data_IF_358374020916
#
_entry.id   IF_358374020916
#
_cell.length_a   1.000
_cell.length_b   1.000
_cell.length_c   1.000
_cell.angle_alpha   90.00
_cell.angle_beta   90.00
_cell.angle_gamma   90.00
#
_symmetry.space_group_name_H-M   'P 1'
#
loop_
_entity.id
_entity.type
_entity.pdbx_description
1 polymer ?
#
# COMPACT_ATOMS: atom_id res chain seq x y z
N UNK A 1 -22.31 8.86 8.16
CA UNK A 1 -21.62 7.87 8.53
C UNK A 1 -22.36 7.22 7.19
N UNK A 2 -21.73 5.95 6.77
CA UNK A 2 -22.14 5.32 5.48
C UNK A 2 -22.45 3.93 5.32
N UNK A 3 -23.90 3.55 5.58
CA UNK A 3 -24.69 2.56 5.26
C UNK A 3 -23.32 0.94 5.17
N UNK A 4 -22.90 0.99 3.96
CA UNK A 4 -21.80 0.06 4.11
C UNK A 4 -21.04 -0.30 4.74
N UNK A 5 -20.36 0.70 5.50
CA UNK A 5 -19.65 0.52 6.64
C UNK A 5 -19.62 0.29 7.69
N UNK A 6 -21.12 0.38 8.01
CA UNK A 6 -21.85 0.16 9.11
C UNK A 6 -21.87 -1.73 8.98
N UNK A 7 -22.29 -1.93 7.70
CA UNK A 7 -22.76 -3.50 7.86
C UNK A 7 -21.30 -4.33 7.65
N UNK A 8 -20.16 -3.19 7.40
CA UNK A 8 -18.52 -3.97 7.03
C UNK A 8 -18.51 -4.29 8.69
N UNK A 9 -18.54 -3.26 9.68
CA UNK A 9 -17.97 -3.68 11.05
C UNK A 9 -18.51 -3.95 11.50
N UNK A 10 -20.32 -4.15 11.50
CA UNK A 10 -21.05 -5.32 11.94
C UNK A 10 -20.55 -6.79 11.54
N UNK A 11 -20.35 -7.01 10.50
CA UNK A 11 -19.93 -8.45 9.85
C UNK A 11 -18.24 -8.70 10.33
N UNK A 12 -17.61 -7.85 10.85
CA UNK A 12 -16.21 -8.07 11.13
C UNK A 12 -15.83 -9.34 11.87
N UNK A 13 -15.29 -10.25 11.67
CA UNK A 13 -14.96 -11.28 12.28
C UNK A 13 -13.86 -10.99 13.54
N UNK A 14 -13.14 -10.19 13.91
CA UNK A 14 -12.20 -9.85 14.65
C UNK A 14 -12.12 -8.25 14.86
N UNK A 15 -11.66 -7.25 15.78
CA UNK A 15 -11.71 -6.27 15.68
C UNK A 15 -12.52 -5.20 15.35
N UNK A 16 -13.73 -5.93 15.67
CA UNK A 16 -14.75 -4.62 15.10
C UNK A 16 -15.32 -2.95 16.22
N UNK A 17 -14.50 -3.80 17.45
CA UNK A 17 -15.34 -2.53 18.50
C UNK A 17 -13.76 -1.39 18.22
N UNK A 18 -12.38 -2.09 17.28
CA UNK A 18 -11.51 -1.20 17.56
C UNK A 18 -11.34 -0.09 16.34
N UNK A 19 -11.96 -0.94 15.37
CA UNK A 19 -11.84 -0.50 14.19
C UNK A 19 -12.84 0.36 14.42
N UNK A 20 -14.09 0.29 14.72
CA UNK A 20 -15.26 1.61 15.44
C UNK A 20 -14.50 2.61 15.95
N UNK A 21 -13.86 2.25 17.15
CA UNK A 21 -13.03 3.37 17.82
C UNK A 21 -12.81 4.33 16.70
N UNK A 22 -11.46 3.31 15.85
CA UNK A 22 -10.65 4.13 15.12
C UNK A 22 -11.69 4.67 13.92
N UNK A 23 -12.98 4.44 13.96
CA UNK A 23 -13.65 5.25 12.70
C UNK A 23 -13.99 6.72 13.13
N UNK A 24 -14.67 6.12 14.80
CA UNK A 24 -15.02 7.43 15.50
C UNK A 24 -13.74 8.72 15.41
N UNK A 25 -12.77 8.28 15.73
CA UNK A 25 -11.34 9.13 15.80
C UNK A 25 -11.16 9.80 14.26
N UNK A 26 -11.28 9.03 13.30
CA UNK A 26 -10.89 9.30 12.11
C UNK A 26 -11.99 10.80 11.40
N UNK A 27 -13.91 9.93 11.70
CA UNK A 27 -14.41 11.17 11.24
C UNK A 27 -14.54 12.83 12.02
N UNK A 28 -14.44 12.23 13.53
CA UNK A 28 -13.89 13.40 14.01
C UNK A 28 -12.76 14.61 13.82
N UNK A 29 -12.02 13.78 13.06
CA UNK A 29 -11.05 14.83 12.60
C UNK A 29 -11.85 15.42 10.73
N UNK A 30 -12.94 15.22 10.37
CA UNK A 30 -13.44 15.99 9.58
C UNK A 30 -13.28 15.43 8.13
N UNK A 31 -13.45 13.91 7.80
CA UNK A 31 -12.81 13.01 6.70
C UNK A 31 -14.04 12.61 6.56
N UNK A 32 -14.46 12.48 4.82
CA UNK A 32 -15.50 11.92 4.23
C UNK A 32 -15.38 10.30 4.35
N UNK A 33 -16.25 9.33 4.73
CA UNK A 33 -16.22 8.07 5.06
C UNK A 33 -16.86 7.27 3.46
N UNK A 34 -16.02 6.40 3.29
CA UNK A 34 -16.46 5.33 1.76
C UNK A 34 -16.06 3.95 2.23
N UNK A 35 -16.83 3.37 1.39
CA UNK A 35 -16.29 1.93 1.11
C UNK A 35 -15.67 1.58 -0.04
N UNK A 36 -14.09 1.31 0.13
CA UNK A 36 -12.98 1.12 -0.97
C UNK A 36 -12.85 0.02 -0.76
N UNK A 37 -12.57 -0.59 -2.04
CA UNK A 37 -11.57 -2.31 -1.77
C UNK A 37 -12.03 -2.77 -0.86
N UNK A 38 -13.36 -3.25 -0.30
CA UNK A 38 -14.16 -3.81 0.89
C UNK A 38 -13.85 -3.25 1.44
N UNK A 39 -13.05 -2.53 2.24
CA UNK A 39 -12.65 -1.61 3.71
C UNK A 39 -13.00 -0.01 4.15
N UNK A 40 -13.14 0.34 5.13
CA UNK A 40 -13.22 1.82 5.43
C UNK A 40 -11.94 2.87 4.73
N UNK A 41 -12.37 3.37 4.00
CA UNK A 41 -11.22 4.38 3.39
C UNK A 41 -12.28 5.93 3.78
N UNK A 42 -11.53 6.72 4.36
CA UNK A 42 -11.62 8.12 4.42
C UNK A 42 -10.69 9.26 3.58
N UNK A 43 -11.79 10.11 3.00
CA UNK A 43 -11.09 10.87 1.77
C UNK A 43 -11.03 11.75 2.11
N UNK A 44 -10.60 13.26 1.81
CA UNK A 44 -10.49 14.41 1.96
C UNK A 44 -10.06 15.35 0.68
N UNK A 45 -11.66 16.10 0.08
CA UNK A 45 -11.44 16.35 -0.90
C UNK A 45 -11.62 15.22 -2.05
N UNK A 46 -12.21 14.10 -2.26
CA UNK A 46 -12.11 13.27 -3.16
C UNK A 46 -10.93 12.00 -3.06
N UNK A 47 -9.79 12.62 -2.61
CA UNK A 47 -8.38 12.23 -2.20
C UNK A 47 -8.40 11.38 -1.25
N UNK A 48 -8.08 9.79 -1.32
CA UNK A 48 -7.88 9.03 -0.18
C UNK A 48 -6.60 9.16 0.92
N UNK A 49 -7.00 9.18 1.86
CA UNK A 49 -6.46 10.29 2.90
C UNK A 49 -5.87 8.57 4.15
N UNK A 50 -6.82 8.03 4.58
CA UNK A 50 -6.58 6.76 5.26
C UNK A 50 -7.49 5.21 5.26
N UNK A 51 -7.41 4.83 5.14
CA UNK A 51 -7.93 3.28 5.34
C UNK A 51 -7.91 2.50 6.76
N UNK A 52 -9.19 2.33 7.22
CA UNK A 52 -9.06 1.22 8.45
C UNK A 52 -9.27 -0.41 8.02
N UNK A 53 -8.28 -1.44 8.50
CA UNK A 53 -8.23 -2.86 8.16
C UNK A 53 -8.03 -3.47 9.06
N UNK A 54 -8.46 -5.01 9.25
CA UNK A 54 -8.17 -5.84 10.39
C UNK A 54 -7.68 -6.85 9.91
N UNK A 55 -6.59 -7.24 10.65
CA UNK A 55 -5.41 -8.64 10.03
C UNK A 55 -5.67 -9.28 11.34
N UNK A 56 -4.57 -10.62 11.16
CA UNK A 56 -4.97 -11.78 12.63
C UNK A 56 -4.74 -11.35 13.30
N UNK A 57 -3.81 -10.36 13.20
CA UNK A 57 -2.85 -10.34 14.45
C UNK A 57 -3.05 -8.80 14.94
N UNK A 58 -3.95 -7.91 14.27
CA UNK A 58 -3.92 -6.08 14.88
C UNK A 58 -5.13 -6.14 13.83
N UNK A 59 -5.53 -4.60 14.01
CA UNK A 59 -5.91 -3.62 13.34
C UNK A 59 -5.03 -2.11 13.32
N UNK A 60 -5.29 -2.21 11.85
CA UNK A 60 -4.43 -0.65 11.67
C UNK A 60 -5.58 0.80 11.51
N UNK A 61 -4.77 1.87 10.97
CA UNK A 61 -4.89 2.77 10.47
C UNK A 61 -4.19 2.86 9.33
N UNK A 62 -4.02 3.02 8.29
CA UNK A 62 -3.16 3.21 7.20
C UNK A 62 -3.34 4.59 6.33
N UNK A 63 -2.18 5.39 6.24
CA UNK A 63 -2.04 6.31 5.41
C UNK A 63 -1.53 6.18 4.38
N UNK A 64 -2.17 6.58 2.94
CA UNK A 64 -1.39 6.93 1.79
C UNK A 64 -0.99 7.22 1.43
N UNK A 65 -0.63 8.54 1.95
CA UNK A 65 1.17 9.23 1.74
C UNK A 65 1.69 9.42 2.96
N UNK A 66 1.49 8.18 3.81
CA UNK A 66 2.41 8.29 5.51
C UNK A 66 3.72 8.10 5.27
N UNK A 67 4.54 8.19 4.18
CA UNK A 67 5.88 8.73 3.59
C UNK A 67 6.50 10.02 3.92
N UNK A 68 4.80 10.98 3.69
CA UNK A 68 5.17 12.45 4.10
C UNK A 68 5.00 12.77 5.45
N UNK A 69 4.35 12.46 6.21
CA UNK A 69 4.37 12.24 7.37
C UNK A 69 5.90 13.01 8.50
N UNK A 70 6.21 13.22 9.20
CA UNK A 70 7.39 13.80 9.91
C UNK A 70 7.62 12.44 11.49
N UNK A 71 6.58 11.52 11.58
CA UNK A 71 6.22 10.58 12.17
C UNK A 71 7.42 11.31 13.48
N UNK A 72 6.82 12.64 14.25
CA UNK A 72 7.68 12.51 15.30
C UNK A 72 7.05 11.58 16.46
N UNK A 73 6.57 10.98 16.46
CA UNK A 73 6.80 9.47 17.66
C UNK A 73 6.61 8.49 17.40
N UNK A 74 7.35 8.25 16.12
CA UNK A 74 7.86 6.47 15.90
C UNK A 74 6.99 5.99 15.90
N UNK A 75 5.48 6.32 15.30
CA UNK A 75 4.25 5.43 15.88
C UNK A 75 4.40 4.68 13.87
N UNK A 76 4.84 5.09 13.05
CA UNK A 76 4.25 4.69 11.67
C UNK A 76 5.55 3.38 11.21
N UNK A 77 4.44 2.26 10.62
CA UNK A 77 5.55 1.43 10.43
C UNK A 77 5.18 1.26 8.64
N UNK A 78 6.22 0.62 8.39
CA UNK A 78 6.02 0.29 6.61
C UNK A 78 5.35 -0.96 6.95
N UNK A 79 4.40 -0.57 5.58
CA UNK A 79 3.12 -2.61 5.38
C UNK A 79 4.27 -3.47 4.76
N UNK A 80 5.31 -3.15 4.12
CA UNK A 80 6.10 -3.60 3.29
C UNK A 80 7.35 -3.53 3.02
N UNK A 81 8.27 -4.15 3.00
CA UNK A 81 9.98 -3.54 3.00
C UNK A 81 9.72 -2.66 1.17
N UNK A 82 8.81 -3.03 0.19
CA UNK A 82 9.03 -2.74 -0.76
C UNK A 82 7.87 -1.17 -0.83
N UNK A 83 6.75 -0.99 0.27
CA UNK A 83 5.97 -0.21 0.02
C UNK A 83 6.97 1.76 0.21
N UNK A 84 6.71 2.53 -0.86
CA UNK A 84 7.42 3.69 -0.86
C UNK A 84 6.29 4.93 -0.46
N UNK A 85 4.92 4.75 -0.65
CA UNK A 85 4.07 5.79 -0.04
C UNK A 85 3.43 5.49 1.27
N UNK A 86 2.71 4.38 1.64
CA UNK A 86 1.90 3.90 2.64
C UNK A 86 2.40 3.97 3.85
N UNK A 87 2.22 4.27 5.04
CA UNK A 87 2.28 3.77 6.61
C UNK A 87 1.60 3.34 7.13
N UNK A 88 1.39 2.69 8.55
CA UNK A 88 0.76 2.43 9.26
C UNK A 88 0.73 2.27 10.82
N UNK A 89 0.11 2.94 11.33
CA UNK A 89 0.00 2.53 12.86
C UNK A 89 -1.29 1.26 13.29
N UNK A 90 -0.23 0.13 13.92
CA UNK A 90 -1.23 -1.11 14.50
C UNK A 90 -1.25 -0.79 15.46
N UNK A 91 -2.69 -1.38 16.37
CA UNK A 91 -3.26 -1.38 17.21
C UNK A 91 -3.51 -3.21 17.82
N UNK A 92 -3.39 -3.56 18.80
CA UNK A 92 -4.08 -5.19 19.39
C UNK A 92 -4.48 -4.61 20.44
N UNK A 93 -5.23 -3.46 20.19
CA UNK A 93 -6.58 -3.54 21.47
C UNK A 93 -6.82 -2.18 21.87
N UNK A 94 -8.24 -2.11 21.92
CA UNK A 94 -8.60 -0.99 22.11
C UNK A 94 -8.17 0.11 23.09
N UNK A 95 -7.73 -0.22 24.13
CA UNK A 95 -6.88 0.44 25.01
C UNK A 95 -5.75 1.09 24.24
N UNK A 96 -5.29 0.71 23.61
CA UNK A 96 -3.80 0.97 23.20
C UNK A 96 -4.45 2.11 21.86
N UNK A 97 -5.55 2.42 21.74
CA UNK A 97 -6.35 3.12 19.90
C UNK A 97 -6.72 4.02 21.28
N UNK A 98 -7.46 4.26 22.34
CA UNK A 98 -7.89 5.37 23.17
C UNK A 98 -6.44 5.71 24.02
N UNK A 99 -5.71 5.24 24.37
CA UNK A 99 -4.95 6.35 25.15
C UNK A 99 -3.56 6.92 24.01
N UNK A 100 -3.94 6.58 22.69
CA UNK A 100 -2.98 7.11 21.35
C UNK A 100 -4.12 8.24 21.01
N UNK A 101 -4.97 8.14 21.03
CA UNK A 101 -6.30 9.03 20.10
C UNK A 101 -5.76 10.15 20.16
N UNK A 102 -5.25 11.12 20.68
CA UNK A 102 -4.75 12.71 20.49
C UNK A 102 -3.49 12.40 19.77
N UNK A 103 -2.96 11.09 20.05
CA UNK A 103 -1.46 11.36 18.63
C UNK A 103 -2.17 10.58 17.12
N UNK A 104 -3.14 9.87 16.67
CA UNK A 104 -3.63 9.40 15.92
C UNK A 104 -4.26 10.86 15.32
N UNK A 105 -5.27 11.09 15.75
CA UNK A 105 -5.69 12.71 15.54
C UNK A 105 -4.45 13.48 14.79
N UNK A 106 -3.39 14.13 15.92
CA UNK A 106 -2.65 14.46 15.21
C UNK A 106 -1.87 14.40 13.85
N UNK A 107 -1.54 12.83 13.67
CA UNK A 107 -1.04 12.35 12.55
C UNK A 107 -2.49 12.46 11.39
N UNK A 108 -3.81 12.22 11.44
CA UNK A 108 -4.83 12.70 10.25
C UNK A 108 -4.57 13.80 10.11
N UNK A 109 -4.49 14.83 11.08
CA UNK A 109 -4.64 16.03 10.54
C UNK A 109 -3.32 16.51 9.77
N UNK A 110 -2.32 16.03 9.80
CA UNK A 110 -0.94 16.13 9.18
C UNK A 110 -1.25 16.03 7.94
N UNK A 111 -1.69 14.78 7.93
CA UNK A 111 -2.08 13.84 6.60
C UNK A 111 -3.31 14.67 5.84
N UNK A 112 -4.12 15.30 6.88
CA UNK A 112 -5.07 16.14 5.52
C UNK A 112 -4.00 17.27 5.32
N UNK A 113 -3.45 18.04 5.51
CA UNK A 113 -2.36 18.87 5.57
C UNK A 113 -1.61 18.54 4.25
N UNK A 114 -1.33 17.56 4.53
CA UNK A 114 -0.20 16.97 3.01
C UNK A 114 -0.89 16.99 1.90
N UNK A 115 -2.47 16.76 2.17
CA UNK A 115 -3.53 16.69 0.84
C UNK A 115 -3.92 17.92 0.28
N UNK A 116 -4.18 18.65 1.48
CA UNK A 116 -4.20 20.30 1.19
C UNK A 116 -3.18 20.73 0.73
N UNK A 117 -1.92 20.38 0.90
CA UNK A 117 -0.62 20.94 0.51
C UNK A 117 -0.20 20.44 -1.20
N UNK A 118 -0.99 19.71 -1.52
CA UNK A 118 -0.83 18.91 -2.58
C UNK A 118 0.26 18.13 -3.72
N UNK A 119 0.76 17.84 -2.09
CA UNK A 119 2.30 17.55 -2.28
C UNK A 119 2.18 15.56 -2.05
N UNK A 120 2.90 15.20 -3.12
CA UNK A 120 3.31 14.03 -3.76
C UNK A 120 4.24 13.56 -3.69
N UNK A 121 3.98 11.76 -2.81
CA UNK A 121 5.26 10.87 -3.24
C UNK A 121 6.08 10.98 -4.25
N UNK A 122 7.55 11.10 -4.39
CA UNK A 122 8.41 10.82 -5.59
C UNK A 122 8.64 9.83 -5.21
N UNK A 123 8.22 8.58 -6.34
CA UNK A 123 8.16 7.36 -6.58
C UNK A 123 10.11 6.94 -7.21
N UNK A 124 10.51 6.14 -6.55
CA UNK A 124 11.60 5.80 -7.19
C UNK A 124 11.16 5.27 -8.82
N UNK A 125 11.96 5.44 -9.66
CA UNK A 125 11.63 5.27 -11.36
C UNK A 125 12.15 3.48 -10.88
N UNK A 126 11.35 3.05 -12.52
CA UNK A 126 12.19 1.71 -12.58
C UNK A 126 13.25 1.79 -13.17
N UNK A 127 14.51 2.73 -13.54
CA UNK A 127 15.66 2.37 -13.46
C UNK A 127 16.89 2.42 -12.32
N UNK A 128 15.79 3.08 -11.17
CA UNK A 128 16.47 2.95 -10.11
C UNK A 128 16.15 1.86 -9.30
N UNK A 129 16.73 0.89 -9.78
CA UNK A 129 15.95 -0.88 -9.51
C UNK A 129 17.27 -1.40 -10.10
N UNK A 130 18.12 -2.12 -9.41
CA UNK A 130 19.14 -3.51 -9.96
C UNK A 130 18.49 -4.36 -10.40
N UNK A 131 18.70 -4.62 -12.10
CA UNK A 131 18.32 -5.61 -12.41
C UNK A 131 19.38 -7.00 -11.85
N UNK A 132 18.46 -7.85 -11.85
CA UNK A 132 19.15 -9.00 -12.12
C UNK A 132 19.61 -9.63 -13.42
N UNK A 133 20.75 -10.24 -12.87
CA UNK A 133 21.84 -10.80 -14.74
C UNK A 133 20.84 -11.79 -15.70
N UNK A 134 20.12 -12.27 -15.15
CA UNK A 134 19.38 -13.10 -15.21
C UNK A 134 18.04 -12.07 -16.23
N UNK A 135 17.45 -11.15 -15.85
CA UNK A 135 16.49 -10.58 -16.66
C UNK A 135 17.18 -9.31 -17.91
N UNK A 136 18.83 -9.02 -17.35
CA UNK A 136 19.31 -8.30 -18.31
C UNK A 136 19.69 -9.50 -19.41
N UNK A 137 20.45 -10.10 -19.16
CA UNK A 137 20.23 -11.13 -20.58
C UNK A 137 18.86 -11.27 -21.44
N UNK A 138 17.91 -11.74 -20.58
CA UNK A 138 16.72 -11.83 -21.34
C UNK A 138 16.63 -10.65 -21.94
N UNK A 139 16.56 -9.58 -21.83
CA UNK A 139 16.32 -8.04 -22.04
C UNK A 139 17.56 -8.42 -23.73
N UNK A 140 18.32 -8.53 -23.46
CA UNK A 140 19.92 -8.50 -24.52
C UNK A 140 19.39 -9.18 -25.61
N UNK A 141 18.98 -10.75 -25.19
CA UNK A 141 18.69 -11.67 -26.22
C UNK A 141 17.64 -11.95 -27.07
N UNK A 142 16.61 -10.90 -26.73
CA UNK A 142 14.86 -11.23 -27.41
C UNK A 142 14.69 -9.57 -27.40
N UNK A 143 14.44 -8.81 -28.55
CA UNK A 143 14.35 -7.32 -28.18
C UNK A 143 12.99 -7.38 -28.94
N UNK A 144 11.85 -8.86 -29.03
CA UNK A 144 10.84 -8.78 -28.46
C UNK A 144 10.23 -9.34 -27.40
N UNK A 145 10.88 -9.54 -26.05
CA UNK A 145 10.48 -9.55 -24.90
C UNK A 145 11.21 -8.52 -24.34
N UNK A 146 12.15 -7.72 -24.68
CA UNK A 146 12.40 -6.02 -24.03
C UNK A 146 11.00 -5.40 -24.60
N UNK A 147 10.65 -5.22 -25.76
CA UNK A 147 9.79 -4.48 -26.48
C UNK A 147 8.41 -4.61 -25.29
N UNK A 148 8.20 -5.40 -25.59
CA UNK A 148 7.03 -6.35 -24.63
C UNK A 148 7.06 -5.80 -23.01
N UNK A 149 8.11 -6.20 -22.25
CA UNK A 149 8.47 -5.20 -20.61
C UNK A 149 8.40 -4.01 -20.79
N UNK A 150 8.95 -3.34 -21.62
CA UNK A 150 9.11 -1.78 -21.69
C UNK A 150 7.87 -1.09 -21.65
N UNK A 151 6.92 -2.39 -22.69
CA UNK A 151 5.58 -1.52 -22.88
C UNK A 151 4.53 -1.61 -21.85
N UNK A 152 5.18 -2.42 -20.45
CA UNK A 152 4.18 -2.04 -19.17
C UNK A 152 4.77 -1.05 -18.66
N UNK A 153 3.25 -0.78 -17.53
CA UNK A 153 3.49 0.43 -16.71
C UNK A 153 4.49 0.26 -15.55
N UNK A 154 5.18 1.05 -15.31
CA UNK A 154 6.19 1.61 -14.46
C UNK A 154 5.97 0.41 -13.43
N UNK A 155 4.84 0.79 -12.85
CA UNK A 155 4.17 -0.24 -11.45
C UNK A 155 4.41 -1.74 -11.70
N UNK A 156 4.28 -2.37 -13.03
CA UNK A 156 4.19 -3.43 -13.48
C UNK A 156 5.53 -3.98 -13.43
N UNK A 157 6.39 -2.98 -14.05
CA UNK A 157 7.80 -3.34 -14.36
C UNK A 157 8.66 -3.46 -13.24
N UNK A 158 8.57 -3.01 -11.87
CA UNK A 158 8.84 -2.74 -10.62
C UNK A 158 8.54 -3.91 -10.05
N UNK A 159 7.06 -4.31 -10.06
CA UNK A 159 6.42 -5.62 -9.55
C UNK A 159 7.44 -7.00 -10.13
N UNK A 160 7.68 -7.21 -11.34
CA UNK A 160 8.27 -8.19 -11.74
C UNK A 160 10.06 -8.19 -11.78
N UNK A 161 10.55 -6.77 -11.47
CA UNK A 161 12.40 -6.72 -11.16
C UNK A 161 12.37 -7.62 -9.99
N UNK A 162 10.99 -6.99 -9.06
CA UNK A 162 11.59 -7.35 -7.43
C UNK A 162 11.13 -9.10 -7.10
N UNK A 163 10.23 -9.64 -8.18
CA UNK A 163 9.64 -10.82 -7.84
C UNK A 163 11.03 -11.68 -8.48
N UNK A 164 12.01 -10.99 -9.50
CA UNK A 164 12.91 -11.65 -9.90
C UNK A 164 14.32 -11.72 -9.11
N UNK A 165 14.31 -10.55 -8.64
CA UNK A 165 15.52 -10.17 -7.78
C UNK A 165 15.56 -11.07 -6.35
N UNK A 166 14.24 -11.59 -5.94
CA UNK A 166 14.26 -12.23 -4.68
C UNK A 166 14.62 -13.57 -4.10
N UNK A 167 14.80 -14.63 -5.32
CA UNK A 167 15.55 -15.31 -5.12
C UNK A 167 17.24 -15.15 -5.10
N UNK A 168 17.85 -15.91 -3.84
CA UNK A 168 19.17 -16.14 -3.97
C UNK A 168 19.90 -17.07 -5.40
N UNK A 169 19.03 -17.89 -5.54
CA UNK A 169 20.04 -18.75 -6.81
C UNK A 169 19.09 -18.27 -8.10
N UNK A 170 20.41 -17.99 -9.46
CA UNK A 170 20.08 -17.86 -10.41
C UNK A 170 18.86 -18.62 -10.92
N UNK A 171 19.00 -20.44 -11.03
CA UNK A 171 18.14 -21.12 -11.71
C UNK A 171 16.93 -20.99 -11.25
N UNK A 172 16.44 -19.94 -10.06
CA UNK A 172 15.09 -20.32 -9.15
C UNK A 172 14.90 -18.29 -10.23
N UNK A 173 15.27 -17.65 -10.33
CA UNK A 173 15.34 -16.26 -11.37
C UNK A 173 15.11 -16.88 -12.70
N UNK A 174 15.96 -17.51 -13.39
CA UNK A 174 15.86 -18.03 -14.87
C UNK A 174 14.02 -18.51 -15.00
N UNK A 175 13.98 -19.52 -14.29
CA UNK A 175 12.58 -20.32 -13.92
C UNK A 175 11.15 -19.24 -13.92
N UNK A 176 11.79 -18.28 -12.74
CA UNK A 176 10.30 -17.23 -12.67
C UNK A 176 10.28 -16.30 -13.78
N UNK A 177 11.37 -15.70 -14.62
CA UNK A 177 11.29 -15.25 -15.83
C UNK A 177 10.32 -15.88 -16.84
N UNK A 178 11.15 -16.99 -17.16
CA UNK A 178 10.57 -18.27 -18.04
C UNK A 178 8.80 -17.79 -17.57
N UNK A 179 8.31 -18.47 -16.70
CA UNK A 179 6.96 -18.32 -16.25
C UNK A 179 6.06 -17.29 -16.20
N UNK A 180 7.30 -16.33 -15.46
CA UNK A 180 6.27 -14.97 -16.31
C UNK A 180 6.29 -14.14 -17.64
N UNK A 181 6.85 -14.90 -18.59
CA UNK A 181 7.24 -14.30 -20.11
C UNK A 181 5.68 -14.72 -20.43
N UNK A 182 4.65 -15.26 -20.61
CA UNK A 182 3.64 -15.40 -21.35
C UNK A 182 2.76 -14.15 -20.70
N UNK A 183 3.10 -13.55 -19.69
CA UNK A 183 2.39 -12.68 -19.09
C UNK A 183 3.12 -11.17 -19.31
N UNK A 184 4.24 -11.25 -19.49
CA UNK A 184 4.42 -9.75 -19.80
C UNK A 184 4.20 -9.44 -21.65
N UNK A 185 4.17 -10.57 -22.55
CA UNK A 185 3.52 -10.52 -23.84
C UNK A 185 2.15 -9.92 -23.76
N UNK A 186 1.41 -9.97 -23.07
CA UNK A 186 0.00 -9.94 -22.90
C UNK A 186 0.04 -8.86 -22.34
N UNK A 187 1.23 -7.96 -21.94
CA UNK A 187 1.10 -6.65 -20.87
C UNK A 187 0.42 -6.77 -19.52
N UNK A 188 0.25 -8.32 -18.84
CA UNK A 188 -0.30 -8.35 -18.08
C UNK A 188 0.54 -7.87 -16.64
N UNK A 189 0.07 -7.51 -15.26
CA UNK A 189 0.85 -7.51 -14.06
C UNK A 189 1.13 -9.14 -13.63
N UNK A 190 2.07 -8.93 -12.52
CA UNK A 190 2.46 -9.56 -11.69
C UNK A 190 0.94 -10.60 -11.67
N UNK A 191 0.41 -10.08 -10.71
CA UNK A 191 -1.12 -10.98 -10.23
C UNK A 191 -2.08 -10.62 -10.85
N UNK A 192 -2.24 -10.34 -12.42
CA UNK A 192 -3.32 -10.21 -13.34
C UNK A 192 -3.63 -11.44 -13.23
N UNK A 193 -5.20 -11.46 -13.47
CA UNK A 193 -5.99 -12.87 -13.66
C UNK A 193 -6.47 -13.50 -15.19
#
# INVERSE_FOLDING_TARGET
>A
MNPKVDDFLQKAPKWGEEMEKLRTIVLDCGLTEELKWRQPCYTFNQSNVVIISGFKEYCLLGFFKGALLKDTYQLLSRPGENTQSARQIRFTGIEEIAEKEKLVKAYIYEAIEVEKAGITVKFKKTSDYDLPEELQHKLDESPEFKAAFEALTPGRQRAYILHFSAPKQSKTREARIEKCTPGIFKGKGLNDR
#
